data_IF_631692920577
#
_entry.id   IF_631692920577
#
_cell.length_a   1.000
_cell.length_b   1.000
_cell.length_c   1.000
_cell.angle_alpha   90.00
_cell.angle_beta   90.00
_cell.angle_gamma   90.00
#
_symmetry.space_group_name_H-M   'P 1'
#
loop_
_entity.id
_entity.type
_entity.pdbx_description
1 polymer ?
#
# COMPACT_ATOMS: atom_id res chain seq x y z
N UNK A 1 -9.28 8.93 -13.14
CA UNK A 1 -11.06 8.43 -13.59
C UNK A 1 -11.03 7.43 -12.61
N UNK A 2 -11.92 6.70 -11.82
CA UNK A 2 -11.74 5.84 -11.22
C UNK A 2 -12.12 4.37 -11.45
N UNK A 3 -10.90 3.41 -10.86
CA UNK A 3 -10.73 2.41 -11.33
C UNK A 3 -12.48 1.66 -11.59
N UNK A 4 -12.15 0.67 -11.85
CA UNK A 4 -13.45 -0.35 -11.59
C UNK A 4 -13.19 -1.48 -10.93
N UNK A 5 -14.26 -2.19 -10.39
CA UNK A 5 -13.68 -3.16 -9.22
C UNK A 5 -12.52 -4.31 -9.23
N UNK A 6 -12.80 -4.83 -10.86
CA UNK A 6 -12.06 -5.23 -11.45
C UNK A 6 -10.22 -5.33 -11.60
N UNK A 7 -10.57 -4.29 -11.84
CA UNK A 7 -8.75 -3.72 -12.10
C UNK A 7 -8.04 -3.12 -10.83
N UNK A 8 -9.68 -3.03 -9.46
CA UNK A 8 -8.92 -3.00 -8.39
C UNK A 8 -8.19 -4.39 -7.95
N UNK A 9 -9.19 -5.10 -8.09
CA UNK A 9 -9.00 -6.73 -7.77
C UNK A 9 -7.82 -7.43 -8.00
N UNK A 10 -7.27 -7.19 -9.69
CA UNK A 10 -6.83 -7.74 -10.29
C UNK A 10 -5.00 -6.73 -9.68
N UNK A 11 -5.09 -5.23 -8.87
CA UNK A 11 -3.86 -4.70 -8.63
C UNK A 11 -3.77 -5.34 -7.06
N UNK A 12 -4.76 -5.40 -6.19
CA UNK A 12 -4.54 -6.36 -5.15
C UNK A 12 -4.19 -7.77 -4.96
N UNK A 13 -4.10 -8.41 -6.51
CA UNK A 13 -3.51 -10.03 -6.53
C UNK A 13 -1.94 -9.71 -6.80
N UNK A 14 -2.21 -8.89 -7.37
CA UNK A 14 -0.57 -8.67 -7.84
C UNK A 14 0.70 -8.11 -6.72
N UNK A 15 0.03 -7.10 -5.86
CA UNK A 15 0.53 -6.95 -4.71
C UNK A 15 0.84 -7.88 -3.72
N UNK A 16 -0.36 -8.62 -3.69
CA UNK A 16 -0.18 -10.39 -2.70
C UNK A 16 0.65 -10.72 -3.21
N UNK A 17 0.70 -11.49 -4.52
CA UNK A 17 2.17 -12.14 -5.23
C UNK A 17 3.17 -11.47 -4.42
N UNK A 18 3.64 -10.03 -4.67
CA UNK A 18 4.48 -9.70 -4.73
C UNK A 18 5.13 -9.81 -3.25
N UNK A 19 3.87 -9.45 -1.91
CA UNK A 19 4.04 -9.80 -0.35
C UNK A 19 4.42 -11.78 -0.27
N UNK A 20 3.87 -12.63 -1.39
CA UNK A 20 4.04 -14.21 -0.79
C UNK A 20 5.48 -14.78 -1.44
N UNK A 21 5.73 -13.58 -2.21
CA UNK A 21 7.65 -13.97 -3.18
C UNK A 21 8.38 -13.11 -2.50
N UNK A 22 8.24 -12.34 -1.20
CA UNK A 22 9.25 -12.36 -0.39
C UNK A 22 9.80 -10.85 -1.24
N UNK A 23 9.09 -10.13 -2.37
CA UNK A 23 9.55 -8.97 -3.18
C UNK A 23 9.58 -7.57 -2.23
N UNK A 24 10.80 -7.32 -1.16
CA UNK A 24 10.63 -6.19 -0.63
C UNK A 24 11.80 -5.04 -0.80
N UNK A 25 11.32 -4.10 -0.91
CA UNK A 25 12.51 -3.27 -1.16
C UNK A 25 13.34 -3.22 0.29
N UNK A 26 15.07 -2.59 0.17
CA UNK A 26 15.92 -3.08 1.15
C UNK A 26 15.49 -2.59 2.59
N UNK A 27 14.86 -1.71 3.06
CA UNK A 27 15.15 -0.38 3.85
C UNK A 27 13.25 -1.51 4.15
N UNK A 28 12.53 -1.85 3.88
CA UNK A 28 10.83 -2.23 4.20
C UNK A 28 11.02 -3.28 5.81
N UNK A 29 11.64 -4.48 5.84
CA UNK A 29 12.40 -5.16 7.56
C UNK A 29 12.53 -4.26 8.44
N UNK A 30 13.52 -3.10 8.06
CA UNK A 30 13.94 -1.96 8.87
C UNK A 30 12.71 -1.16 9.04
N UNK A 31 12.08 -0.39 8.31
CA UNK A 31 10.18 0.09 8.50
C UNK A 31 9.71 -0.59 9.72
N UNK A 32 9.22 -2.12 9.10
CA UNK A 32 8.68 -2.68 9.95
C UNK A 32 8.88 -2.93 11.30
N UNK A 33 10.16 -3.02 11.94
CA UNK A 33 10.69 -3.20 13.65
C UNK A 33 10.56 -1.55 13.62
N UNK A 34 11.09 -0.57 13.30
CA UNK A 34 10.62 0.71 13.88
C UNK A 34 9.45 1.33 13.86
N UNK A 35 8.66 0.42 13.44
CA UNK A 35 6.89 0.96 13.59
C UNK A 35 6.47 -0.46 14.80
N UNK A 36 7.11 -1.01 14.92
CA UNK A 36 6.30 -2.65 15.35
C UNK A 36 5.33 -2.90 14.63
N UNK A 37 5.27 -3.28 13.18
CA UNK A 37 4.23 -3.72 12.53
C UNK A 37 5.09 -5.01 11.70
N UNK A 38 4.14 -6.23 12.11
CA UNK A 38 4.51 -7.41 11.81
C UNK A 38 4.28 -7.58 10.30
N UNK A 39 4.92 -8.08 9.59
CA UNK A 39 4.62 -8.54 7.73
C UNK A 39 3.09 -8.79 7.77
N UNK A 40 2.60 -10.12 8.56
CA UNK A 40 1.09 -10.27 8.86
C UNK A 40 0.09 -9.34 8.79
N UNK A 41 0.29 -8.11 9.40
CA UNK A 41 -0.02 -7.15 9.84
C UNK A 41 -0.26 -6.10 8.64
N UNK A 42 1.08 -5.73 8.00
CA UNK A 42 1.23 -5.37 6.63
C UNK A 42 0.12 -6.31 5.38
N UNK A 43 0.41 -7.23 5.67
CA UNK A 43 -0.12 -8.17 4.37
C UNK A 43 -1.58 -8.26 4.19
N UNK A 44 -2.26 -8.19 5.76
CA UNK A 44 -3.69 -7.68 6.34
C UNK A 44 -4.57 -6.35 5.58
N UNK A 45 -3.30 -5.41 5.60
CA UNK A 45 -3.74 -3.93 4.78
C UNK A 45 -3.65 -4.06 3.38
N UNK A 46 -3.42 -5.23 2.69
CA UNK A 46 -3.75 -5.07 1.17
C UNK A 46 -5.13 -5.72 0.98
N UNK A 47 -6.01 -4.71 0.36
CA UNK A 47 -7.66 -5.48 0.32
C UNK A 47 -8.66 -4.50 0.03
N UNK A 48 -10.33 -5.22 -0.16
CA UNK A 48 -10.79 -4.07 -1.26
C UNK A 48 -11.59 -3.07 0.64
N UNK A 49 -10.95 -3.54 1.68
CA UNK A 49 -11.65 -3.14 3.04
C UNK A 49 -10.39 -2.40 3.29
N UNK A 50 -9.34 -1.89 2.35
CA UNK A 50 -8.37 -0.99 2.51
C UNK A 50 -8.70 0.69 1.69
N UNK A 51 -8.32 2.01 1.98
CA UNK A 51 -8.14 2.78 1.13
C UNK A 51 -7.14 3.14 0.47
N UNK A 52 -7.45 2.84 -1.38
CA UNK A 52 -5.94 2.62 -2.24
C UNK A 52 -6.06 4.00 -2.71
N UNK A 53 -4.97 4.47 -2.91
CA UNK A 53 -4.47 5.51 -3.57
C UNK A 53 -3.22 5.75 -4.53
N UNK A 54 -3.31 6.15 -5.45
CA UNK A 54 -2.00 6.36 -6.32
C UNK A 54 -1.82 7.46 -6.04
N UNK A 55 -0.31 7.62 -5.91
CA UNK A 55 0.56 9.04 -5.93
C UNK A 55 1.85 8.66 -6.41
N UNK A 56 2.67 9.95 -6.65
CA UNK A 56 3.67 10.34 -7.11
C UNK A 56 4.48 10.17 -5.85
N UNK A 57 5.40 9.17 -5.85
CA UNK A 57 6.66 9.19 -4.64
C UNK A 57 7.72 8.55 -4.88
N UNK A 58 9.08 8.90 -6.10
CA UNK A 58 9.98 8.32 -6.38
C UNK A 58 9.64 7.34 -7.60
N UNK A 59 8.49 7.74 -7.90
CA UNK A 59 7.57 7.07 -9.34
C UNK A 59 6.18 6.77 -8.39
N UNK A 60 5.41 5.88 -9.55
CA UNK A 60 4.24 5.71 -9.30
C UNK A 60 4.39 5.08 -8.54
N UNK A 61 3.17 4.91 -7.02
CA UNK A 61 2.81 4.32 -5.74
C UNK A 61 1.53 4.14 -5.65
N UNK A 62 1.43 2.53 -4.94
CA UNK A 62 -0.10 2.31 -4.81
C UNK A 62 0.22 2.79 -3.47
N UNK A 63 -0.88 3.58 -2.33
CA UNK A 63 -0.62 2.85 -1.20
C UNK A 63 -2.06 2.23 -0.37
N UNK A 64 -1.77 1.51 0.27
CA UNK A 64 -3.41 0.92 0.74
C UNK A 64 -2.81 1.03 2.38
N UNK A 65 -4.20 1.84 2.80
CA UNK A 65 -4.74 2.14 4.27
C UNK A 65 -5.39 1.55 4.90
N UNK A 66 -5.29 0.54 5.68
CA UNK A 66 -6.45 -0.21 6.18
C UNK A 66 -6.93 0.74 7.45
N UNK A 67 -8.02 1.32 7.53
CA UNK A 67 -8.76 2.27 8.46
C UNK A 67 -8.97 1.61 9.83
N UNK A 68 -9.13 0.28 9.88
CA UNK A 68 -9.48 -0.12 11.38
C UNK A 68 -7.86 0.22 12.07
N UNK A 69 -7.18 -0.34 11.91
CA UNK A 69 -5.51 -0.48 12.34
C UNK A 69 -4.73 0.94 11.83
N UNK A 70 -4.89 1.96 11.25
CA UNK A 70 -4.54 2.96 10.52
C UNK A 70 -2.68 2.18 9.76
N UNK A 71 -2.65 1.02 9.40
CA UNK A 71 -1.43 0.30 8.46
C UNK A 71 -1.73 1.03 7.22
N UNK A 72 -0.70 1.43 7.10
CA UNK A 72 -0.37 1.91 6.01
C UNK A 72 1.25 0.86 4.80
N UNK A 73 0.44 0.42 3.67
CA UNK A 73 1.62 -0.21 2.75
C UNK A 73 1.92 0.70 1.41
N UNK A 74 2.65 0.88 1.24
CA UNK A 74 3.23 1.06 -0.33
C UNK A 74 4.39 0.26 -0.96
N UNK A 75 3.53 0.28 -2.37
CA UNK A 75 3.73 -0.65 -3.88
C UNK A 75 4.69 -0.04 -4.95
N UNK A 76 5.47 0.01 -5.47
CA UNK A 76 6.08 0.52 -6.81
C UNK A 76 5.40 -0.01 -8.04
N UNK A 77 5.01 0.76 -8.50
CA UNK A 77 4.25 0.13 -10.13
C UNK A 77 5.70 0.28 -10.87
N UNK A 78 6.46 1.43 -10.91
CA UNK A 78 7.09 1.63 -11.72
C UNK A 78 8.85 0.75 -12.12
N UNK A 79 9.18 -0.29 -11.34
CA UNK A 79 9.92 -1.48 -10.48
C UNK A 79 9.63 -2.13 -11.60
N UNK A 80 10.26 -2.82 -12.24
CA UNK A 80 10.68 -4.01 -12.53
C UNK A 80 12.33 -5.05 -11.90
N UNK A 81 11.60 -6.43 -11.33
CA UNK A 81 10.46 -6.44 -10.80
C UNK A 81 9.55 -5.47 -9.70
N UNK A 82 8.64 -5.52 -9.57
CA UNK A 82 8.06 -4.66 -8.97
C UNK A 82 8.22 -5.15 -6.96
N UNK A 83 7.98 -4.05 -6.71
CA UNK A 83 8.30 -4.14 -4.48
C UNK A 83 7.11 -3.91 -3.65
N UNK A 84 6.87 -4.30 -2.48
CA UNK A 84 6.64 -3.57 -1.79
C UNK A 84 7.42 -2.61 -1.31
N UNK A 85 7.23 -1.17 -1.07
CA UNK A 85 8.02 -0.29 -0.59
C UNK A 85 8.57 -0.31 0.83
N UNK A 86 6.86 0.33 1.45
CA UNK A 86 7.59 0.41 2.90
C UNK A 86 6.08 -0.64 3.44
N UNK A 87 6.30 -0.74 5.28
CA UNK A 87 4.55 -0.27 6.11
C UNK A 87 5.18 0.23 7.53
N UNK A 88 4.14 0.49 7.54
CA UNK A 88 4.47 1.57 8.82
C UNK A 88 2.67 2.05 9.26
N UNK A 89 2.45 2.19 10.66
CA UNK A 89 1.16 3.05 11.53
C UNK A 89 1.16 4.39 11.05
N UNK A 90 0.25 4.72 10.25
CA UNK A 90 -0.19 6.02 9.76
C UNK A 90 -1.10 7.04 10.43
N UNK A 91 -0.62 7.37 11.78
CA UNK A 91 -1.69 7.91 12.64
C UNK A 91 -2.87 8.79 12.34
N UNK A 92 -2.09 9.68 11.23
CA UNK A 92 -3.19 10.79 10.82
C UNK A 92 -4.02 9.98 9.85
N UNK A 93 -4.24 8.40 9.74
CA UNK A 93 -4.81 8.46 9.10
C UNK A 93 -5.24 8.16 7.40
N UNK A 94 -6.41 7.90 6.93
CA UNK A 94 -6.43 8.84 5.63
C UNK A 94 -6.39 10.01 5.20
N UNK A 95 -6.03 10.65 6.18
CA UNK A 95 -5.19 12.10 5.65
C UNK A 95 -4.04 11.84 5.29
N UNK A 96 -3.12 10.95 6.04
CA UNK A 96 -1.45 10.57 5.49
C UNK A 96 -1.60 10.12 3.79
N UNK A 97 -2.42 9.55 3.68
CA UNK A 97 -2.73 8.90 2.16
C UNK A 97 -3.14 10.39 1.32
N UNK A 98 -3.89 11.11 1.80
CA UNK A 98 -4.51 12.28 1.06
C UNK A 98 -3.91 13.39 1.16
N UNK A 99 -2.62 13.38 1.95
CA UNK A 99 -1.42 14.33 2.02
C UNK A 99 -0.54 13.74 0.90
N UNK A 100 -0.31 12.70 0.23
CA UNK A 100 0.84 12.01 -0.60
C UNK A 100 0.80 12.82 -1.69
N UNK A 101 2.31 13.68 -2.55
CA UNK A 101 2.14 14.53 -3.65
C UNK A 101 0.94 13.78 -4.78
N UNK A 102 0.18 14.61 -5.67
CA UNK A 102 -0.61 13.89 -6.56
C UNK A 102 -1.61 12.73 -6.15
N UNK A 103 -1.61 12.50 -4.99
CA UNK A 103 -2.88 12.03 -5.08
C UNK A 103 -4.17 11.57 -5.27
N UNK A 104 -4.26 10.57 -5.85
CA UNK A 104 -5.44 10.43 -6.63
C UNK A 104 -6.34 9.11 -5.59
N UNK A 105 -7.10 8.79 -4.39
CA UNK A 105 -7.72 8.24 -4.32
C UNK A 105 -8.75 6.88 -5.45
N UNK A 106 -8.10 6.08 -5.68
CA UNK A 106 -8.38 4.80 -6.44
C UNK A 106 -9.79 4.19 -5.68
N UNK A 107 -9.85 3.78 -4.56
CA UNK A 107 -11.44 2.62 -3.97
C UNK A 107 -11.14 3.24 -2.83
N UNK A 108 -12.20 3.40 -1.98
CA UNK A 108 -12.54 4.06 -0.79
C UNK A 108 -13.58 2.47 0.00
N UNK A 109 -13.30 2.09 1.09
CA UNK A 109 -14.09 0.70 1.39
C UNK A 109 -15.00 0.94 1.79
N UNK A 110 -16.40 0.49 1.18
CA UNK A 110 -18.14 0.44 1.66
C UNK A 110 -17.70 0.51 3.22
#
# INVERSE_FOLDING_TARGET
MAWTEAEVDDLIEQVQRDFALGRFFPRFHKKLREHGVTIKHAEKAIGKHSYIGLYENEGRTIGFLNPRNNIFVAWSMDDYPTFVKTCFIAKPGVRYLLKQPECELIWSPK
#
